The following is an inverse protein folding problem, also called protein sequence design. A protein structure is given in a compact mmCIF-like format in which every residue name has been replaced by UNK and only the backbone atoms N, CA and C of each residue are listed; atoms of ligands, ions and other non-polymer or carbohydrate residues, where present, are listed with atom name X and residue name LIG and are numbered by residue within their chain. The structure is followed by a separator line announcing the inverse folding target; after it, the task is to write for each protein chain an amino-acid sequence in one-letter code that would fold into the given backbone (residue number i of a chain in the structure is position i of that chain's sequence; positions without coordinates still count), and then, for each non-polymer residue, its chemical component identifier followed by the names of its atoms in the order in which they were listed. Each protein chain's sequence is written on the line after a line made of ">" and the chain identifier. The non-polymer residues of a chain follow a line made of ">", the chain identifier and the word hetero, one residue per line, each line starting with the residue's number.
data_IF_851848977773
#
_entry.id   IF_851848977773
#
_cell.length_a   1.000
_cell.length_b   1.000
_cell.length_c   1.000
_cell.angle_alpha   90.00
_cell.angle_beta   90.00
_cell.angle_gamma   90.00
#
_symmetry.space_group_name_H-M   'P 1'
#
loop_
_entity.id
_entity.type
_entity.pdbx_description
1 polymer ?
#
# COMPACT_ATOMS: atom_id res chain seq x y z
N UNK A 1 46.06 50.08 16.09
CA UNK A 1 46.74 48.58 15.67
C UNK A 1 45.68 48.44 14.68
N UNK A 2 45.46 48.63 13.17
CA UNK A 2 44.75 48.17 12.15
C UNK A 2 44.64 46.70 12.18
N UNK A 3 44.20 46.03 12.42
CA UNK A 3 43.41 44.70 12.02
C UNK A 3 43.76 45.13 10.40
N UNK A 4 44.39 44.20 10.25
CA UNK A 4 44.82 43.77 8.86
C UNK A 4 43.66 42.60 8.51
N UNK A 5 42.67 42.59 8.45
CA UNK A 5 41.47 41.67 7.80
C UNK A 5 42.94 41.07 6.98
N UNK A 6 42.97 39.39 6.82
CA UNK A 6 43.29 38.82 5.97
C UNK A 6 42.49 38.73 5.03
N UNK A 7 42.25 39.92 3.76
CA UNK A 7 42.01 39.29 2.50
C UNK A 7 42.58 37.93 2.02
N UNK A 8 42.00 37.63 1.94
CA UNK A 8 42.37 36.02 0.87
C UNK A 8 42.56 36.30 0.05
N UNK A 9 43.21 36.65 -0.90
CA UNK A 9 43.50 37.17 -2.26
C UNK A 9 43.90 35.62 -2.78
N UNK A 10 42.32 34.92 -2.61
CA UNK A 10 42.60 33.77 -3.35
C UNK A 10 42.88 33.69 -4.46
N UNK A 11 43.93 33.13 -5.04
CA UNK A 11 44.45 33.33 -6.61
C UNK A 11 43.37 32.78 -7.41
N UNK A 12 43.59 32.83 -8.79
CA UNK A 12 42.65 32.62 -9.79
C UNK A 12 42.88 31.21 -9.83
N UNK A 13 44.13 30.59 -9.31
CA UNK A 13 44.17 29.46 -9.27
C UNK A 13 43.55 28.40 -7.96
N UNK A 14 43.13 28.70 -6.86
CA UNK A 14 42.44 28.79 -5.94
C UNK A 14 40.96 28.40 -6.32
N UNK A 15 40.71 30.08 -6.85
CA UNK A 15 38.60 29.93 -7.24
C UNK A 15 38.65 28.63 -8.28
N UNK A 16 39.65 28.39 -8.90
CA UNK A 16 39.65 27.43 -10.02
C UNK A 16 39.80 25.97 -9.35
N UNK A 17 40.20 25.34 -8.12
CA UNK A 17 40.37 24.45 -7.85
C UNK A 17 38.76 24.50 -6.64
N UNK A 18 38.62 25.65 -6.40
CA UNK A 18 37.52 25.63 -5.95
C UNK A 18 36.32 25.16 -6.23
N UNK A 19 36.11 26.09 -7.51
CA UNK A 19 35.28 25.49 -8.60
C UNK A 19 35.34 24.11 -9.22
N UNK A 20 36.24 23.46 -9.62
CA UNK A 20 36.29 22.41 -9.99
C UNK A 20 35.89 21.00 -8.53
N UNK A 21 36.27 21.12 -7.26
CA UNK A 21 35.47 20.59 -6.37
C UNK A 21 34.79 20.78 -5.75
N UNK A 22 33.59 21.84 -6.20
CA UNK A 22 31.96 21.70 -6.11
C UNK A 22 31.78 21.25 -7.74
N UNK A 23 32.17 21.05 -8.21
CA UNK A 23 31.52 20.24 -9.64
C UNK A 23 31.87 18.75 -9.41
N UNK A 24 32.99 18.45 -9.10
CA UNK A 24 32.87 17.15 -8.70
C UNK A 24 31.72 16.69 -7.70
N UNK A 25 32.20 16.78 -6.45
CA UNK A 25 30.95 16.84 -5.71
C UNK A 25 29.34 16.82 -6.46
N UNK A 26 28.89 17.85 -7.35
CA UNK A 26 27.79 17.68 -7.54
C UNK A 26 27.79 17.04 -8.99
N UNK A 27 28.53 16.37 -9.48
CA UNK A 27 28.77 15.29 -10.43
C UNK A 27 28.07 13.76 -9.70
N UNK A 28 28.66 13.58 -8.38
CA UNK A 28 28.84 12.75 -7.61
C UNK A 28 27.57 12.26 -6.93
N UNK A 29 26.56 13.84 -6.52
CA UNK A 29 25.46 13.45 -5.98
C UNK A 29 24.44 13.32 -7.44
N UNK A 30 25.00 13.42 -8.35
CA UNK A 30 24.10 13.00 -9.36
C UNK A 30 24.10 11.67 -9.93
N UNK A 31 25.32 11.17 -9.97
CA UNK A 31 25.51 9.28 -9.98
C UNK A 31 25.12 8.59 -9.14
N UNK A 32 24.97 9.05 -7.86
CA UNK A 32 23.98 8.77 -6.53
C UNK A 32 22.89 8.52 -6.68
N UNK A 33 22.06 10.13 -7.51
CA UNK A 33 20.47 9.84 -7.81
C UNK A 33 20.43 9.41 -9.40
N UNK A 34 21.09 8.99 -10.20
CA UNK A 34 21.31 7.60 -10.82
C UNK A 34 21.11 5.87 -10.94
N UNK A 35 21.83 5.82 -9.38
CA UNK A 35 21.78 4.64 -8.99
C UNK A 35 20.94 4.35 -8.17
N UNK A 36 20.21 4.89 -7.37
CA UNK A 36 18.76 5.18 -6.78
C UNK A 36 17.55 4.85 -7.61
N UNK A 37 18.05 5.66 -8.84
CA UNK A 37 16.55 5.75 -10.22
C UNK A 37 16.67 4.41 -10.68
N UNK A 38 17.79 3.72 -10.91
CA UNK A 38 18.14 2.49 -11.49
C UNK A 38 17.75 1.27 -10.70
N UNK A 39 18.00 1.70 -9.11
CA UNK A 39 17.65 0.45 -8.16
C UNK A 39 15.97 0.62 -7.99
N UNK A 40 15.47 1.50 -8.34
CA UNK A 40 13.96 1.65 -8.18
C UNK A 40 13.12 1.28 -9.62
N UNK A 41 13.68 0.70 -10.61
CA UNK A 41 13.09 0.51 -11.69
C UNK A 41 13.08 -1.61 -11.74
N UNK A 42 12.12 -1.99 -11.71
CA UNK A 42 12.81 -3.78 -11.29
C UNK A 42 13.53 -4.32 -12.91
N UNK A 43 13.36 -3.97 -14.14
CA UNK A 43 14.15 -4.11 -15.19
C UNK A 43 15.73 -4.09 -15.37
N UNK A 44 16.04 -3.31 -14.43
CA UNK A 44 17.87 -2.29 -13.96
C UNK A 44 18.00 -3.03 -12.89
N UNK A 45 17.36 -3.73 -12.19
CA UNK A 45 17.74 -4.41 -10.44
C UNK A 45 19.30 -5.32 -10.78
N UNK A 46 20.08 -4.74 -10.18
CA UNK A 46 21.70 -5.59 -10.34
C UNK A 46 22.30 -5.74 -11.68
N UNK A 47 21.60 -4.80 -12.75
CA UNK A 47 22.45 -4.91 -14.07
C UNK A 47 23.13 -3.79 -14.19
N UNK A 48 24.35 -3.68 -14.99
CA UNK A 48 24.84 -2.60 -15.72
C UNK A 48 24.22 -1.58 -16.51
N UNK A 49 23.08 -0.83 -16.24
CA UNK A 49 22.98 0.05 -17.43
C UNK A 49 23.08 1.42 -17.09
N UNK A 50 23.39 1.88 -18.27
CA UNK A 50 23.96 3.19 -19.53
C UNK A 50 23.18 4.53 -18.52
N UNK A 51 22.95 5.67 -18.43
CA UNK A 51 22.51 6.50 -18.07
C UNK A 51 20.88 6.96 -18.87
N UNK A 52 20.96 6.60 -20.49
CA UNK A 52 20.07 6.49 -21.20
C UNK A 52 19.07 5.67 -20.97
N UNK A 53 19.74 4.29 -20.77
CA UNK A 53 18.88 3.33 -20.42
C UNK A 53 18.23 3.35 -19.23
N UNK A 54 18.45 3.69 -18.23
CA UNK A 54 17.92 4.04 -17.42
C UNK A 54 16.82 4.83 -17.03
N UNK A 55 17.31 6.27 -17.89
CA UNK A 55 15.98 7.54 -18.56
C UNK A 55 14.61 6.54 -18.80
N UNK A 56 15.14 5.78 -19.72
CA UNK A 56 14.12 5.12 -20.97
C UNK A 56 13.84 4.05 -20.27
N UNK A 57 14.06 2.93 -19.47
CA UNK A 57 13.26 2.48 -18.52
C UNK A 57 12.58 3.05 -17.33
N UNK A 58 13.53 3.68 -16.85
CA UNK A 58 12.19 4.32 -15.90
C UNK A 58 11.31 5.24 -16.34
N UNK A 59 10.82 5.68 -17.70
CA UNK A 59 9.87 6.72 -18.23
C UNK A 59 8.93 5.39 -18.69
N UNK A 60 9.27 4.16 -19.14
CA UNK A 60 8.65 3.13 -19.59
C UNK A 60 7.59 2.57 -18.00
N UNK A 61 8.51 2.48 -16.94
CA UNK A 61 7.87 1.57 -15.81
C UNK A 61 7.32 2.61 -15.67
N UNK A 62 6.97 3.84 -15.22
CA UNK A 62 6.14 5.01 -14.70
C UNK A 62 4.94 4.83 -15.85
N UNK A 63 4.98 4.60 -16.92
CA UNK A 63 4.02 4.52 -17.99
C UNK A 63 2.82 3.01 -17.28
N UNK A 64 3.89 2.27 -17.35
CA UNK A 64 3.22 0.77 -16.87
C UNK A 64 2.62 1.35 -15.47
N UNK A 65 2.89 1.52 -14.94
CA UNK A 65 2.82 1.73 -13.22
C UNK A 65 1.05 2.52 -13.06
N UNK A 66 1.68 3.46 -14.41
CA UNK A 66 0.24 4.60 -14.72
C UNK A 66 -0.82 3.31 -15.01
N UNK A 67 -0.82 3.16 -15.94
CA UNK A 67 -2.19 1.83 -16.50
C UNK A 67 -2.11 0.64 -15.59
N UNK A 68 -1.44 0.34 -15.06
CA UNK A 68 -1.73 -0.55 -14.25
C UNK A 68 -2.33 -0.42 -12.77
N UNK A 69 -2.02 0.27 -12.49
CA UNK A 69 -2.85 1.42 -11.00
C UNK A 69 -3.92 1.40 -11.31
N UNK A 70 -4.41 2.42 -12.78
CA UNK A 70 -5.61 2.59 -13.63
C UNK A 70 -6.91 1.36 -13.35
N UNK A 71 -6.07 -0.08 -13.95
CA UNK A 71 -6.98 -0.92 -14.34
C UNK A 71 -7.16 -1.33 -12.26
N UNK A 72 -6.38 -1.64 -11.74
CA UNK A 72 -6.65 -1.53 -10.32
C UNK A 72 -7.60 -0.98 -9.65
N UNK A 73 -7.52 0.13 -10.10
CA UNK A 73 -8.38 1.20 -9.26
C UNK A 73 -10.24 0.73 -10.30
N UNK A 74 -10.50 0.62 -11.45
CA UNK A 74 -11.17 -0.17 -12.25
C UNK A 74 -11.89 -1.43 -10.99
N UNK A 75 -10.95 -2.31 -11.24
CA UNK A 75 -11.12 -3.89 -10.35
C UNK A 75 -11.91 -3.49 -9.35
N UNK A 76 -11.22 -2.38 -8.40
CA UNK A 76 -11.98 -2.20 -6.79
C UNK A 76 -13.08 -1.83 -7.06
N UNK A 77 -13.04 -0.83 -7.96
CA UNK A 77 -14.58 0.16 -8.18
C UNK A 77 -15.48 -0.87 -8.46
N UNK A 78 -15.29 -1.50 -9.56
CA UNK A 78 -16.22 -2.45 -10.14
C UNK A 78 -16.66 -3.83 -8.86
N UNK A 79 -15.75 -4.40 -8.40
CA UNK A 79 -15.82 -5.11 -7.10
C UNK A 79 -16.69 -4.88 -5.99
N UNK A 80 -16.61 -3.47 -5.22
CA UNK A 80 -17.19 -2.14 -4.62
C UNK A 80 -18.54 -2.38 -4.91
N UNK A 81 -18.97 -2.36 -6.48
CA UNK A 81 -20.65 -1.84 -6.87
C UNK A 81 -21.11 -3.88 -7.05
N UNK A 82 -20.49 -4.53 -7.12
CA UNK A 82 -20.57 -5.97 -7.21
C UNK A 82 -20.97 -6.25 -5.57
N UNK A 83 -20.12 -6.04 -4.73
CA UNK A 83 -20.60 -6.22 -3.37
C UNK A 83 -21.91 -5.59 -2.96
N UNK A 84 -22.24 -3.95 -3.03
CA UNK A 84 -23.33 -3.54 -2.79
C UNK A 84 -24.28 -4.02 -3.41
N UNK A 85 -24.52 -4.75 -4.19
CA UNK A 85 -25.46 -5.51 -5.06
C UNK A 85 -25.94 -6.49 -4.14
N UNK A 86 -24.81 -7.44 -4.34
CA UNK A 86 -25.10 -8.36 -3.23
C UNK A 86 -25.75 -8.55 -2.03
N UNK A 87 -24.62 -7.22 -1.07
CA UNK A 87 -25.50 -6.83 0.78
C UNK A 87 -26.59 -6.52 0.15
N UNK A 88 -27.00 -5.68 -0.47
CA UNK A 88 -28.50 -5.37 -0.85
C UNK A 88 -29.76 -6.67 -1.17
N UNK A 89 -29.27 -7.65 -1.37
CA UNK A 89 -29.65 -8.97 -2.14
C UNK A 89 -30.10 -9.83 -1.12
N UNK A 90 -28.83 -9.88 -0.03
CA UNK A 90 -29.12 -10.66 1.43
C UNK A 90 -29.98 -9.98 2.42
N UNK A 91 -29.74 -8.54 2.36
CA UNK A 91 -30.92 -7.93 3.28
C UNK A 91 -32.14 -7.99 2.56
N UNK A 92 -32.85 -8.06 1.71
CA UNK A 92 -34.29 -8.50 1.47
C UNK A 92 -34.30 -9.82 1.32
N UNK A 93 -33.32 -10.65 1.57
CA UNK A 93 -33.98 -12.45 1.82
C UNK A 93 -33.77 -12.37 3.24
N UNK A 94 -33.50 -11.96 4.00
CA UNK A 94 -33.59 -11.46 5.69
C UNK A 94 -35.15 -11.32 5.74
N UNK A 95 -35.48 -9.99 5.28
CA UNK A 95 -36.54 -9.50 5.71
C UNK A 95 -37.79 -10.53 5.24
N UNK A 96 -37.93 -10.82 3.91
CA UNK A 96 -38.58 -11.91 3.32
C UNK A 96 -38.96 -13.11 4.04
N UNK A 97 -38.26 -13.47 4.59
CA UNK A 97 -38.39 -14.65 5.28
C UNK A 97 -38.52 -14.25 6.82
N UNK A 98 -38.97 -13.28 7.57
CA UNK A 98 -39.83 -13.24 8.69
C UNK A 98 -41.24 -12.97 9.01
N UNK A 99 -41.72 -13.09 7.81
CA UNK A 99 -43.56 -12.73 7.52
C UNK A 99 -44.64 -14.21 8.27
N UNK A 100 -43.09 -15.71 8.08
CA UNK A 100 -43.69 -16.49 8.35
C UNK A 100 -44.02 -17.06 9.94
N UNK A 101 -44.32 -16.43 10.62
CA UNK A 101 -44.92 -16.37 12.15
C UNK A 101 -45.99 -17.27 11.96
N UNK A 102 -46.27 -18.44 12.28
CA UNK A 102 -47.08 -19.48 12.45
C UNK A 102 -48.29 -19.53 13.33
N UNK A 103 -49.42 -18.86 12.88
CA UNK A 103 -50.10 -18.77 14.58
C UNK A 103 -51.12 -20.10 13.72
N UNK A 104 -50.23 -21.42 14.78
CA UNK A 104 -50.85 -22.04 15.10
C UNK A 104 -51.72 -22.46 16.87
N UNK A 105 -53.16 -22.63 16.59
CA UNK A 105 -53.86 -22.47 18.25
C UNK A 105 -53.50 -23.20 18.57
N UNK A 106 -53.76 -23.28 19.77
CA UNK A 106 -53.93 -24.00 21.29
C UNK A 106 -54.32 -25.37 21.31
N UNK A 107 -53.13 -26.09 21.75
CA UNK A 107 -53.39 -27.67 21.61
C UNK A 107 -52.67 -27.63 22.75
N UNK A 108 -53.38 -27.64 23.86
CA UNK A 108 -53.03 -28.50 25.40
C UNK A 108 -51.58 -29.18 25.52
N UNK A 109 -50.98 -29.61 26.46
CA UNK A 109 -50.42 -30.01 27.11
C UNK A 109 -49.13 -31.05 27.49
N UNK A 110 -48.29 -31.04 27.76
CA UNK A 110 -47.62 -32.11 29.05
C UNK A 110 -46.62 -31.42 29.91
N UNK A 111 -46.92 -31.34 31.23
CA UNK A 111 -45.73 -31.45 32.26
C UNK A 111 -44.84 -32.36 31.72
N UNK A 112 -43.40 -32.07 31.54
CA UNK A 112 -42.58 -33.20 31.82
C UNK A 112 -42.04 -32.49 33.26
N UNK A 113 -42.00 -33.60 34.21
CA UNK A 113 -41.44 -33.85 35.19
C UNK A 113 -39.84 -33.59 35.51
N UNK A 114 -39.77 -32.08 35.81
CA UNK A 114 -38.15 -31.82 35.76
C UNK A 114 -37.48 -32.24 37.10
N UNK A 115 -37.59 -33.64 37.91
CA UNK A 115 -36.90 -34.15 38.70
C UNK A 115 -35.83 -35.08 37.90
N UNK A 116 -35.34 -35.11 37.14
CA UNK A 116 -34.60 -36.53 36.15
C UNK A 116 -33.22 -35.68 35.64
N UNK A 117 -32.18 -34.75 35.71
CA UNK A 117 -31.70 -33.98 35.42
C UNK A 117 -30.73 -32.97 36.37
N UNK A 118 -30.34 -34.12 37.06
CA UNK A 118 -28.39 -33.36 38.18
C UNK A 118 -27.69 -34.26 38.30
N UNK A 119 -27.72 -35.39 37.32
CA UNK A 119 -26.14 -35.64 37.04
C UNK A 119 -25.78 -35.51 35.93
N UNK A 120 -25.07 -34.86 35.58
CA UNK A 120 -23.85 -34.81 34.29
C UNK A 120 -23.67 -33.34 34.32
N UNK A 121 -22.61 -33.10 35.24
CA UNK A 121 -21.36 -33.54 35.79
C UNK A 121 -20.47 -32.53 34.13
N UNK A 122 -19.89 -31.63 34.59
CA UNK A 122 -18.97 -30.58 34.08
C UNK A 122 -17.77 -31.16 33.45
N UNK A 123 -17.85 -30.56 32.11
CA UNK A 123 -15.98 -30.87 31.62
C UNK A 123 -15.85 -30.51 30.09
N UNK A 124 -15.41 -29.06 30.25
CA UNK A 124 -14.73 -28.30 29.19
C UNK A 124 -13.21 -28.58 29.33
N UNK A 125 -12.07 -28.07 28.09
CA UNK A 125 -12.07 -28.83 26.62
C UNK A 125 -10.62 -29.18 26.96
N UNK A 126 -10.32 -29.20 25.60
CA UNK A 126 -8.99 -29.29 24.41
C UNK A 126 -9.32 -28.39 23.27
#
# INVERSE_FOLDING_TARGET
>A
MSENDDIEVDSDADKRAHHNALERKRRDHIKDSFHSLRDSVPALQGEKASRAQILDKATEYIQFMRRKNHTHQQDIDDLKKQNALLEQQGSFESDSSSDEENKDDGSSRLQVDASEWSEAGSLSPA
#
